data_IF_647205026907
#
_entry.id   IF_647205026907
#
_cell.length_a   1.000
_cell.length_b   1.000
_cell.length_c   1.000
_cell.angle_alpha   90.00
_cell.angle_beta   90.00
_cell.angle_gamma   90.00
#
_symmetry.space_group_name_H-M   'P 1'
#
loop_
_entity.id
_entity.type
_entity.pdbx_description
1 polymer ?
#
# COMPACT_ATOMS: atom_id res chain seq x y z
N UNK A 1 0.57 66.30 -31.80
CA UNK A 1 0.40 65.26 -31.67
C UNK A 1 0.44 63.93 -30.92
N UNK A 2 -0.13 63.96 -29.79
CA UNK A 2 0.25 62.14 -29.02
C UNK A 2 -0.50 61.36 -29.84
N UNK A 3 0.23 60.18 -29.77
CA UNK A 3 0.41 59.16 -29.98
C UNK A 3 -0.93 58.57 -29.30
N UNK A 4 -2.78 58.13 -30.30
CA UNK A 4 -2.96 57.01 -29.79
C UNK A 4 -3.08 55.86 -29.13
N UNK A 5 -3.28 55.66 -27.71
CA UNK A 5 -2.85 54.77 -27.34
C UNK A 5 -3.66 53.22 -28.24
N UNK A 6 -2.85 52.52 -29.26
CA UNK A 6 -3.76 51.49 -30.04
C UNK A 6 -3.83 50.83 -28.46
N UNK A 7 -5.10 49.93 -28.81
CA UNK A 7 -5.49 48.78 -27.78
C UNK A 7 -5.42 47.81 -28.34
N UNK A 8 -5.00 46.59 -27.62
CA UNK A 8 -4.69 44.90 -28.34
C UNK A 8 -4.77 44.59 -29.88
N UNK A 9 -4.28 44.44 -30.51
CA UNK A 9 -4.67 44.19 -32.14
C UNK A 9 -4.89 45.30 -33.22
N UNK A 10 -5.44 44.87 -34.12
CA UNK A 10 -6.31 46.26 -35.22
C UNK A 10 -7.54 45.48 -35.71
N UNK A 11 -8.40 46.36 -35.79
CA UNK A 11 -8.99 46.71 -36.80
C UNK A 11 -9.32 46.99 -38.06
N UNK A 12 -9.39 46.20 -39.05
CA UNK A 12 -9.58 46.54 -40.53
C UNK A 12 -10.67 46.37 -41.07
N UNK A 13 -10.88 47.55 -42.05
CA UNK A 13 -12.64 47.40 -42.48
C UNK A 13 -12.42 47.42 -44.43
N UNK A 14 -13.22 46.19 -44.75
CA UNK A 14 -12.88 45.35 -45.72
C UNK A 14 -13.92 45.98 -46.92
N UNK A 15 -13.52 46.27 -47.97
CA UNK A 15 -14.50 46.23 -49.02
C UNK A 15 -15.57 46.14 -49.11
N UNK A 16 -15.79 44.89 -48.73
CA UNK A 16 -17.29 44.05 -48.43
C UNK A 16 -18.06 45.23 -47.00
N UNK A 17 -17.63 45.92 -46.47
CA UNK A 17 -18.45 46.69 -45.64
C UNK A 17 -18.00 46.00 -44.10
N UNK A 18 -17.36 45.02 -44.07
CA UNK A 18 -17.04 43.95 -42.89
C UNK A 18 -16.04 44.30 -42.34
N UNK A 19 -15.68 44.08 -41.25
CA UNK A 19 -14.59 44.18 -40.21
C UNK A 19 -13.59 42.72 -39.74
N UNK A 20 -12.26 42.85 -40.22
CA UNK A 20 -11.42 42.26 -40.13
C UNK A 20 -10.41 42.06 -39.04
N UNK A 21 -10.26 41.42 -38.19
CA UNK A 21 -9.39 41.48 -36.79
C UNK A 21 -8.12 41.04 -36.68
N UNK A 22 -7.27 41.84 -36.32
CA UNK A 22 -5.83 41.09 -36.61
C UNK A 22 -4.95 41.30 -35.05
N UNK A 23 -4.34 40.43 -34.76
CA UNK A 23 -3.65 40.24 -33.69
C UNK A 23 -2.33 39.82 -33.46
N UNK A 24 -0.93 40.07 -32.88
CA UNK A 24 0.14 39.55 -32.47
C UNK A 24 -0.04 38.71 -31.12
N UNK A 25 0.31 37.18 -31.70
CA UNK A 25 0.37 36.64 -30.38
C UNK A 25 1.43 36.17 -29.71
N UNK A 26 1.73 35.25 -28.69
CA UNK A 26 3.00 34.80 -28.18
C UNK A 26 3.78 34.08 -28.84
N UNK A 27 3.07 33.37 -29.69
CA UNK A 27 4.10 32.63 -30.59
C UNK A 27 5.10 34.11 -32.07
N UNK A 28 4.93 34.72 -31.40
CA UNK A 28 5.72 35.57 -32.64
C UNK A 28 5.02 36.09 -33.81
N UNK A 29 3.80 35.36 -34.32
CA UNK A 29 2.94 35.61 -35.42
C UNK A 29 1.76 36.51 -35.51
N UNK A 30 1.55 36.72 -36.52
CA UNK A 30 0.45 37.49 -36.76
C UNK A 30 -0.89 36.95 -37.04
N UNK A 31 -2.07 36.70 -36.24
CA UNK A 31 -3.29 35.97 -36.68
C UNK A 31 -4.41 36.88 -37.03
N UNK A 32 -5.39 35.95 -37.42
CA UNK A 32 -6.44 36.98 -38.13
C UNK A 32 -7.85 36.56 -37.17
N UNK A 33 -9.04 36.75 -36.61
CA UNK A 33 -9.98 36.38 -36.80
C UNK A 33 -10.68 35.45 -37.72
N UNK A 34 -11.20 34.27 -37.42
CA UNK A 34 -11.42 32.89 -38.08
C UNK A 34 -12.37 33.53 -38.56
N UNK A 35 -13.15 34.34 -38.54
CA UNK A 35 -14.11 35.21 -39.75
C UNK A 35 -14.33 36.57 -39.49
N UNK A 36 -14.69 37.11 -40.32
CA UNK A 36 -15.30 38.73 -40.63
C UNK A 36 -16.13 39.47 -39.69
N UNK A 37 -16.14 40.46 -39.25
CA UNK A 37 -17.28 40.91 -38.26
C UNK A 37 -18.26 42.28 -38.81
N UNK A 38 -19.52 42.08 -38.74
CA UNK A 38 -20.32 42.58 -39.01
C UNK A 38 -20.12 44.45 -38.70
N UNK A 39 -19.91 44.75 -37.24
CA UNK A 39 -19.70 45.44 -37.00
C UNK A 39 -17.78 45.97 -36.21
N UNK A 40 -17.58 47.04 -36.20
CA UNK A 40 -15.98 47.09 -35.51
C UNK A 40 -16.19 47.06 -33.89
N UNK A 41 -17.19 47.77 -33.30
CA UNK A 41 -17.98 46.81 -32.06
C UNK A 41 -16.98 45.00 -31.91
N UNK A 42 -17.76 44.37 -32.77
CA UNK A 42 -17.37 42.96 -32.33
C UNK A 42 -16.60 42.45 -32.50
N UNK A 43 -15.74 42.80 -33.48
CA UNK A 43 -14.40 42.95 -33.82
C UNK A 43 -13.41 43.27 -32.83
N UNK A 44 -13.56 43.75 -32.38
CA UNK A 44 -12.57 44.67 -30.61
C UNK A 44 -13.32 43.98 -28.98
N UNK A 45 -14.16 43.41 -29.19
CA UNK A 45 -14.55 42.34 -28.58
C UNK A 45 -14.51 40.80 -28.64
N UNK A 46 -14.14 40.97 -30.05
CA UNK A 46 -13.11 39.38 -29.83
C UNK A 46 -11.99 39.75 -29.91
N UNK A 47 -11.24 40.70 -30.31
CA UNK A 47 -10.01 40.75 -29.77
C UNK A 47 -9.48 40.97 -28.19
N UNK A 48 -10.30 41.55 -27.28
CA UNK A 48 -10.35 41.40 -26.23
C UNK A 48 -10.17 40.44 -25.42
N UNK A 49 -11.33 39.55 -26.11
CA UNK A 49 -10.93 37.92 -25.70
C UNK A 49 -9.75 37.27 -25.73
N UNK A 50 -9.51 37.54 -27.01
CA UNK A 50 -7.99 37.14 -27.36
C UNK A 50 -7.00 37.95 -26.28
N UNK A 51 -7.20 38.98 -25.95
CA UNK A 51 -6.29 39.07 -25.38
C UNK A 51 -6.01 38.64 -23.82
N UNK A 52 -7.74 38.58 -23.40
CA UNK A 52 -7.46 37.95 -21.70
C UNK A 52 -7.29 36.44 -22.12
N UNK A 53 -7.20 35.48 -22.76
CA UNK A 53 -6.94 34.55 -22.87
C UNK A 53 -5.63 34.26 -22.87
N UNK A 54 -5.02 35.14 -23.89
CA UNK A 54 -3.17 35.66 -23.64
C UNK A 54 -2.85 35.86 -22.01
N UNK A 55 -3.30 37.05 -21.31
CA UNK A 55 -3.68 36.77 -20.27
C UNK A 55 -3.56 35.96 -19.15
N UNK A 56 -4.03 35.42 -19.52
CA UNK A 56 -4.69 33.98 -18.40
C UNK A 56 -4.13 32.75 -19.06
N UNK A 57 -2.55 33.05 -19.87
CA UNK A 57 -1.75 32.05 -20.54
C UNK A 57 -2.90 30.61 -21.14
N UNK A 58 -4.27 30.70 -21.50
CA UNK A 58 -5.27 30.27 -22.31
C UNK A 58 -5.08 29.81 -23.42
N UNK A 59 -4.52 31.07 -24.21
CA UNK A 59 -4.27 30.92 -25.71
C UNK A 59 -3.71 30.06 -26.44
N UNK A 60 -4.03 29.56 -27.02
CA UNK A 60 -3.81 28.35 -28.11
C UNK A 60 -3.87 28.85 -29.83
N UNK A 61 -2.55 28.76 -30.71
CA UNK A 61 -2.80 29.14 -31.68
C UNK A 61 -4.08 28.40 -32.50
N UNK A 62 -4.80 29.16 -33.81
CA UNK A 62 -5.89 28.79 -33.93
C UNK A 62 -5.52 27.16 -34.93
N UNK A 63 -4.41 26.80 -35.68
CA UNK A 63 -4.01 26.01 -35.99
C UNK A 63 -3.05 24.67 -35.45
N UNK A 64 -3.15 25.38 -34.10
CA UNK A 64 -2.65 23.97 -32.78
C UNK A 64 -3.33 23.06 -33.28
N UNK A 65 -3.14 21.60 -33.51
CA UNK A 65 -3.47 20.47 -33.49
C UNK A 65 -4.22 20.23 -31.99
N UNK A 66 -5.76 19.89 -31.96
CA UNK A 66 -6.33 19.64 -31.16
C UNK A 66 -5.38 18.80 -29.80
N UNK A 67 -5.34 19.29 -28.50
CA UNK A 67 -4.76 19.05 -27.80
C UNK A 67 -4.81 17.81 -27.62
N UNK A 68 -3.91 16.93 -27.36
CA UNK A 68 -4.27 15.47 -27.55
C UNK A 68 -4.95 14.98 -26.01
N UNK A 69 -6.27 14.90 -25.92
CA UNK A 69 -7.06 14.69 -24.90
C UNK A 69 -6.70 13.53 -23.77
N UNK A 70 -5.93 13.64 -23.02
CA UNK A 70 -5.48 12.40 -21.96
C UNK A 70 -6.35 11.86 -21.43
N UNK A 71 -6.63 10.64 -21.61
CA UNK A 71 -7.89 9.77 -20.56
C UNK A 71 -7.38 9.32 -20.09
N UNK A 72 -8.25 9.07 -18.99
CA UNK A 72 -7.54 8.57 -17.42
C UNK A 72 -7.24 7.53 -17.45
N UNK A 73 -7.15 6.53 -18.31
CA UNK A 73 -6.55 5.18 -18.92
C UNK A 73 -5.41 5.31 -18.96
N UNK A 74 -5.30 6.38 -20.00
CA UNK A 74 -3.72 5.85 -21.31
C UNK A 74 -2.87 6.86 -19.78
N UNK A 75 -3.22 7.96 -18.83
CA UNK A 75 -2.25 8.25 -18.12
C UNK A 75 -2.20 7.11 -16.98
N UNK A 76 -3.32 6.38 -16.11
CA UNK A 76 -3.33 5.88 -14.90
C UNK A 76 -2.43 4.47 -15.70
N UNK A 77 -2.13 3.88 -16.76
CA UNK A 77 -1.30 2.70 -17.13
C UNK A 77 -0.10 3.54 -17.22
N UNK A 78 0.20 4.87 -18.15
CA UNK A 78 1.88 5.15 -17.97
C UNK A 78 2.43 5.10 -16.40
N UNK A 79 1.17 5.93 -15.71
CA UNK A 79 1.69 5.81 -13.91
C UNK A 79 1.99 4.81 -13.62
N UNK A 80 1.66 4.07 -13.70
CA UNK A 80 1.69 2.39 -13.15
C UNK A 80 3.26 1.88 -13.89
N UNK A 81 3.14 1.81 -15.26
CA UNK A 81 4.18 1.17 -15.57
C UNK A 81 5.68 2.10 -15.14
N UNK A 82 5.47 3.39 -15.35
CA UNK A 82 6.92 4.02 -15.11
C UNK A 82 7.53 4.18 -13.19
N UNK A 83 6.66 3.99 -12.91
CA UNK A 83 6.70 4.12 -11.15
C UNK A 83 7.66 1.90 -10.90
N UNK A 84 8.46 2.72 -9.73
CA UNK A 84 9.26 1.82 -9.12
C UNK A 84 8.76 1.07 -8.17
N UNK A 85 7.53 0.15 -8.38
CA UNK A 85 6.79 -0.42 -7.79
C UNK A 85 7.20 -1.87 -7.10
N UNK A 86 7.55 -2.15 -6.07
CA UNK A 86 7.05 -3.88 -5.46
C UNK A 86 6.13 -4.43 -6.25
N UNK A 87 6.51 -5.78 -6.96
CA UNK A 87 5.57 -6.99 -7.35
C UNK A 87 4.14 -6.51 -7.01
N UNK A 88 3.79 -7.12 -5.79
CA UNK A 88 2.83 -7.17 -5.17
C UNK A 88 2.21 -5.49 -5.23
N UNK A 89 2.83 -4.88 -5.20
CA UNK A 89 2.18 -3.51 -5.09
C UNK A 89 1.57 -3.19 -6.57
N UNK A 90 2.53 -3.22 -7.29
CA UNK A 90 2.29 -3.13 -9.38
C UNK A 90 0.79 -4.19 -9.23
N UNK A 91 1.23 -5.43 -8.90
CA UNK A 91 -0.27 -6.20 -9.17
C UNK A 91 -1.35 -5.62 -8.26
N UNK A 92 -1.73 -5.40 -7.20
CA UNK A 92 -2.46 -4.86 -6.23
C UNK A 92 -3.41 -3.56 -7.07
N UNK A 93 -2.42 -2.80 -7.48
CA UNK A 93 -2.83 -1.23 -8.05
C UNK A 93 -3.01 -1.56 -9.48
N UNK A 94 -2.76 -2.62 -10.08
CA UNK A 94 -3.09 -3.03 -11.71
C UNK A 94 -4.81 -3.49 -11.54
N UNK A 95 -5.25 -4.13 -10.43
CA UNK A 95 -5.84 -4.88 -9.85
C UNK A 95 -7.51 -3.81 -9.72
N UNK A 96 -7.10 -2.76 -8.98
CA UNK A 96 -7.40 -1.58 -8.57
C UNK A 96 -7.61 -0.64 -9.68
N UNK A 97 -6.97 -0.68 -10.91
CA UNK A 97 -7.15 0.05 -11.80
C UNK A 97 -8.40 -0.49 -12.48
N UNK A 98 -8.05 -1.89 -12.82
CA UNK A 98 -9.28 -2.68 -14.21
C UNK A 98 -10.78 -2.94 -13.22
N UNK A 99 -10.50 -2.98 -12.19
CA UNK A 99 -11.58 -3.47 -11.47
C UNK A 99 -12.53 -2.20 -11.03
N UNK A 100 -11.67 -1.30 -10.17
CA UNK A 100 -12.31 -0.34 -9.48
C UNK A 100 -12.78 0.94 -10.55
N UNK A 101 -11.53 1.69 -11.15
CA UNK A 101 -11.34 2.95 -11.28
C UNK A 101 -11.20 2.66 -12.79
N UNK A 102 -10.95 1.81 -14.12
CA UNK A 102 -11.62 2.03 -15.57
C UNK A 102 -12.82 1.58 -15.45
N UNK A 103 -13.39 1.13 -15.05
CA UNK A 103 -14.80 1.03 -15.71
C UNK A 103 -15.87 2.35 -15.46
N UNK A 104 -15.16 3.07 -14.43
CA UNK A 104 -15.85 4.89 -14.55
C UNK A 104 -14.90 5.80 -14.97
N UNK A 105 -13.50 5.83 -15.35
CA UNK A 105 -13.68 7.01 -15.27
C UNK A 105 -12.35 7.00 -16.35
N UNK A 106 -11.91 5.21 -16.71
CA UNK A 106 -11.04 4.86 -17.79
C UNK A 106 -11.23 5.86 -19.15
N UNK A 107 -12.23 5.94 -19.59
CA UNK A 107 -12.35 6.49 -20.99
C UNK A 107 -13.05 8.38 -20.80
N UNK A 108 -12.78 8.65 -19.68
CA UNK A 108 -12.76 10.15 -19.63
C UNK A 108 -11.73 10.97 -19.42
N UNK A 109 -11.81 12.00 -20.02
CA UNK A 109 -10.60 13.00 -20.23
C UNK A 109 -10.02 13.42 -18.59
N UNK A 110 -8.87 13.46 -18.58
CA UNK A 110 -8.66 13.92 -16.89
C UNK A 110 -9.55 15.13 -16.67
N UNK A 111 -8.97 16.16 -17.50
CA UNK A 111 -9.52 17.45 -17.65
C UNK A 111 -10.96 17.91 -16.71
N UNK A 112 -11.80 16.65 -17.20
CA UNK A 112 -13.57 16.30 -17.02
C UNK A 112 -13.92 15.83 -15.67
N UNK A 113 -12.83 15.39 -15.41
CA UNK A 113 -13.65 14.59 -14.06
C UNK A 113 -13.71 15.62 -13.00
N UNK A 114 -14.62 15.26 -11.89
CA UNK A 114 -15.34 16.29 -11.50
C UNK A 114 -15.33 15.88 -9.72
N UNK A 115 -15.36 16.49 -9.06
CA UNK A 115 -15.77 16.31 -7.45
C UNK A 115 -16.91 15.29 -7.74
N UNK A 116 -17.86 15.61 -8.16
CA UNK A 116 -19.72 15.08 -8.33
C UNK A 116 -18.74 13.80 -8.64
N UNK A 117 -18.39 13.42 -10.10
CA UNK A 117 -17.99 12.07 -10.21
C UNK A 117 -17.82 11.52 -9.45
N UNK A 118 -16.45 11.52 -8.77
CA UNK A 118 -15.42 10.84 -7.95
C UNK A 118 -16.98 10.86 -6.52
N UNK A 119 -17.51 11.46 -5.98
CA UNK A 119 -18.87 11.45 -4.78
C UNK A 119 -19.35 10.47 -5.50
N UNK A 120 -20.01 10.53 -6.58
CA UNK A 120 -20.97 9.47 -7.24
C UNK A 120 -20.25 7.91 -7.45
N UNK A 121 -19.08 7.86 -7.91
CA UNK A 121 -18.49 6.59 -7.80
C UNK A 121 -18.19 5.73 -6.56
N UNK A 122 -17.68 6.97 -5.28
CA UNK A 122 -17.05 6.62 -4.39
C UNK A 122 -18.58 5.90 -3.71
N UNK A 123 -19.51 6.59 -3.55
CA UNK A 123 -21.12 6.01 -3.28
C UNK A 123 -21.58 5.15 -3.87
N UNK A 124 -21.07 4.79 -5.08
CA UNK A 124 -21.60 3.55 -5.74
C UNK A 124 -20.94 2.01 -5.05
N UNK A 125 -19.36 2.21 -4.88
CA UNK A 125 -18.53 1.11 -4.20
C UNK A 125 -19.13 0.75 -3.29
N UNK A 126 -20.46 0.96 -2.67
CA UNK A 126 -20.99 0.52 -1.59
C UNK A 126 -20.05 0.35 -0.17
N UNK A 127 -20.54 0.33 0.99
CA UNK A 127 -20.06 -0.15 2.53
C UNK A 127 -19.76 -1.24 2.88
N UNK A 128 -19.81 -2.56 1.87
CA UNK A 128 -19.74 -3.53 2.37
C UNK A 128 -17.91 -4.29 2.19
N UNK A 129 -16.93 -3.31 1.43
CA UNK A 129 -16.04 -3.81 1.67
C UNK A 129 -15.25 -2.26 2.09
N UNK A 130 -15.41 -1.86 2.65
CA UNK A 130 -14.63 -0.91 3.46
C UNK A 130 -13.10 -0.33 3.12
N UNK A 131 -12.18 -1.44 2.99
CA UNK A 131 -11.00 -1.44 2.84
C UNK A 131 -10.57 -1.23 1.49
N UNK A 132 -11.13 -2.33 0.60
CA UNK A 132 -10.93 -2.27 -0.93
C UNK A 132 -11.43 -0.53 -1.53
N UNK A 133 -12.41 0.05 -0.66
CA UNK A 133 -12.93 1.08 -1.49
C UNK A 133 -12.08 2.39 -0.71
N UNK A 134 -10.80 2.28 0.52
CA UNK A 134 -10.48 3.20 1.15
C UNK A 134 -9.53 2.98 -0.15
N UNK A 135 -8.52 1.99 -0.90
CA UNK A 135 -7.54 1.60 -1.17
C UNK A 135 -7.80 2.00 -2.91
N UNK A 136 -8.86 1.81 -3.23
CA UNK A 136 -9.29 2.54 -4.26
C UNK A 136 -9.01 4.31 -4.66
N UNK A 137 -10.03 4.57 -3.61
CA UNK A 137 -9.80 5.90 -3.32
C UNK A 137 -8.63 6.63 -3.22
N UNK A 138 -7.73 5.94 -2.29
CA UNK A 138 -6.47 6.22 -2.42
C UNK A 138 -5.29 6.46 -3.54
N UNK A 139 -5.67 5.11 -4.30
CA UNK A 139 -4.82 5.19 -5.60
C UNK A 139 -5.80 6.01 -6.71
N UNK A 140 -6.59 6.64 -6.45
CA UNK A 140 -7.21 7.22 -7.58
C UNK A 140 -6.93 8.95 -7.09
N UNK A 141 -6.66 8.92 -5.71
CA UNK A 141 -6.44 10.37 -5.70
C UNK A 141 -4.70 10.46 -5.86
N UNK A 142 -3.72 9.46 -5.52
CA UNK A 142 -2.87 9.12 -5.91
C UNK A 142 -2.33 10.10 -7.97
N UNK A 143 -2.90 8.90 -8.24
CA UNK A 143 -2.88 9.47 -9.57
C UNK A 143 -2.95 10.97 -10.06
N UNK A 144 -4.15 11.16 -9.55
CA UNK A 144 -4.39 12.57 -9.88
C UNK A 144 -3.86 13.76 -9.36
N UNK A 145 -3.45 13.67 -8.38
CA UNK A 145 -2.42 14.36 -7.74
C UNK A 145 -0.60 14.48 -8.57
N UNK A 146 -0.71 13.44 -9.15
CA UNK A 146 0.55 13.31 -9.74
C UNK A 146 0.19 14.34 -11.22
N UNK A 147 -0.66 14.11 -11.96
CA UNK A 147 -1.55 14.47 -12.63
C UNK A 147 -1.44 16.34 -12.12
N UNK A 148 -2.00 16.74 -11.38
CA UNK A 148 -1.66 18.22 -10.84
C UNK A 148 -0.05 18.42 -10.90
N UNK A 149 0.74 17.42 -10.03
CA UNK A 149 2.02 17.88 -9.92
C UNK A 149 2.93 17.94 -11.94
N UNK A 150 2.54 16.98 -12.79
CA UNK A 150 2.80 17.06 -14.21
C UNK A 150 1.76 18.24 -14.89
N UNK A 151 1.60 19.45 -13.90
CA UNK A 151 0.76 20.34 -14.74
C UNK A 151 -0.35 19.83 -15.78
N UNK A 152 -0.87 19.00 -15.53
CA UNK A 152 -2.17 18.47 -16.83
C UNK A 152 -3.61 18.63 -15.73
N UNK A 153 -3.84 19.10 -14.68
CA UNK A 153 -4.76 19.69 -13.89
C UNK A 153 -4.34 20.75 -12.82
N UNK A 154 -5.30 21.58 -12.89
CA UNK A 154 -4.74 23.07 -11.82
C UNK A 154 -5.05 22.34 -10.07
N UNK A 155 -6.56 21.56 -9.97
CA UNK A 155 -6.46 20.68 -8.94
C UNK A 155 -6.99 19.50 -8.59
N UNK A 156 -6.85 18.79 -7.73
CA UNK A 156 -6.86 17.36 -7.73
C UNK A 156 -8.64 17.45 -7.05
N UNK A 157 -9.35 16.81 -7.99
CA UNK A 157 -10.65 16.70 -7.92
C UNK A 157 -10.98 15.56 -6.63
N UNK A 158 -10.18 14.96 -6.74
CA UNK A 158 -10.21 13.80 -5.04
C UNK A 158 -10.26 14.20 -4.23
N UNK A 159 -11.20 14.89 -3.36
CA UNK A 159 -11.71 15.40 -1.98
C UNK A 159 -12.79 14.82 -1.24
N UNK A 160 -12.38 13.27 -0.79
CA UNK A 160 -13.62 13.21 0.44
C UNK A 160 -13.16 12.87 1.63
N UNK A 161 -13.26 13.42 2.77
CA UNK A 161 -12.64 13.75 4.21
C UNK A 161 -13.41 12.29 4.20
N UNK A 162 -12.20 12.07 4.83
CA UNK A 162 -12.31 10.55 5.65
C UNK A 162 -12.42 8.90 4.74
N UNK A 163 -12.30 9.28 3.20
CA UNK A 163 -12.15 7.90 2.26
C UNK A 163 -11.17 7.20 1.96
N UNK A 164 -10.08 8.05 2.54
CA UNK A 164 -8.76 6.91 2.41
C UNK A 164 -8.42 6.29 3.42
N UNK A 165 -9.39 6.26 4.24
CA UNK A 165 -9.23 5.36 5.79
C UNK A 165 -10.09 4.37 6.10
N UNK A 166 -10.18 3.50 6.21
CA UNK A 166 -11.38 2.18 6.88
C UNK A 166 -10.71 1.83 8.23
N UNK A 167 -11.94 1.82 8.86
CA UNK A 167 -11.87 1.16 10.49
C UNK A 167 -11.37 0.16 10.53
N UNK A 168 -11.01 -0.67 10.80
CA UNK A 168 -10.62 -1.79 11.14
C UNK A 168 -11.60 -2.52 11.75
N UNK A 169 -12.48 -3.95 10.59
CA UNK A 169 -13.65 -4.35 11.60
C UNK A 169 -13.06 -5.53 12.30
N UNK A 170 -12.14 -6.14 11.99
CA UNK A 170 -11.23 -6.97 12.79
C UNK A 170 -10.71 -6.87 14.06
N UNK A 171 -11.04 -7.08 15.30
CA UNK A 171 -10.42 -6.96 16.54
C UNK A 171 -9.63 -7.83 16.70
N UNK A 172 -8.32 -7.84 16.81
CA UNK A 172 -7.51 -8.76 17.24
C UNK A 172 -7.49 -9.20 18.34
N UNK A 173 -7.15 -10.28 18.48
CA UNK A 173 -7.44 -10.87 20.01
C UNK A 173 -6.18 -11.98 20.03
N UNK A 174 -5.35 -11.85 20.56
CA UNK A 174 -4.48 -12.91 21.01
C UNK A 174 -4.55 -14.04 21.31
N UNK A 175 -4.25 -15.43 20.92
CA UNK A 175 -4.44 -16.33 21.59
C UNK A 175 -4.11 -16.65 23.05
N UNK A 176 -4.68 -17.54 23.90
CA UNK A 176 -3.90 -18.10 24.93
C UNK A 176 -3.03 -18.98 24.66
N UNK A 177 -2.51 -19.50 25.92
CA UNK A 177 -1.58 -20.63 25.78
C UNK A 177 -2.67 -22.12 25.18
N UNK A 178 -3.68 -22.39 26.35
CA UNK A 178 -4.62 -23.25 26.01
C UNK A 178 -4.91 -22.90 24.73
N UNK A 179 -5.43 -22.06 24.25
CA UNK A 179 -5.85 -22.14 22.73
C UNK A 179 -4.95 -22.52 21.90
N UNK A 180 -3.98 -21.82 22.04
CA UNK A 180 -2.56 -21.89 20.98
C UNK A 180 -2.28 -23.54 21.02
N UNK A 181 -2.41 -23.92 22.31
CA UNK A 181 -2.02 -25.20 22.46
C UNK A 181 -3.17 -26.46 21.76
N UNK A 182 -4.14 -26.19 21.77
CA UNK A 182 -5.44 -26.72 21.21
C UNK A 182 -5.17 -26.42 19.88
N UNK A 183 -4.59 -25.67 19.41
CA UNK A 183 -4.92 -25.67 17.96
C UNK A 183 -3.57 -25.81 17.46
N UNK A 184 -2.59 -26.22 17.83
CA UNK A 184 -1.30 -26.46 17.56
C UNK A 184 -1.50 -27.85 17.39
N UNK A 185 -2.18 -28.61 18.21
CA UNK A 185 -2.94 -30.39 18.44
C UNK A 185 -3.50 -30.55 16.99
N UNK A 186 -4.43 -29.61 17.01
CA UNK A 186 -5.66 -29.52 15.65
C UNK A 186 -4.94 -29.53 14.61
N UNK A 187 -3.82 -29.29 14.45
CA UNK A 187 -2.94 -28.81 12.86
C UNK A 187 -2.40 -29.96 12.69
N UNK A 188 -2.30 -30.21 11.55
CA UNK A 188 -1.66 -31.80 10.46
C UNK A 188 -0.43 -31.63 11.24
N UNK A 189 0.33 -32.48 11.47
CA UNK A 189 1.83 -32.90 11.82
C UNK A 189 2.93 -31.97 10.96
N UNK A 190 2.78 -32.11 9.87
CA UNK A 190 3.56 -31.03 8.99
C UNK A 190 3.55 -29.82 8.95
N UNK A 191 2.44 -29.10 9.60
CA UNK A 191 2.12 -27.99 10.07
C UNK A 191 2.39 -27.34 11.38
N UNK A 192 2.78 -28.46 12.61
CA UNK A 192 2.23 -27.92 14.05
C UNK A 192 4.04 -26.77 14.18
N UNK A 193 5.09 -26.98 13.77
CA UNK A 193 6.37 -26.86 14.24
C UNK A 193 5.89 -25.11 13.21
N UNK A 194 5.40 -25.02 12.04
CA UNK A 194 5.35 -23.82 11.47
C UNK A 194 4.33 -22.78 12.46
N UNK A 195 3.08 -23.37 12.48
CA UNK A 195 2.40 -22.67 13.59
C UNK A 195 2.94 -22.34 15.01
N UNK A 196 3.98 -23.33 15.26
CA UNK A 196 4.45 -22.94 16.59
C UNK A 196 5.65 -21.36 16.30
N UNK A 197 6.15 -21.97 15.35
CA UNK A 197 7.31 -20.65 15.00
C UNK A 197 6.48 -18.98 14.21
N UNK A 198 5.07 -19.27 14.10
CA UNK A 198 4.39 -18.01 13.90
C UNK A 198 4.21 -17.70 15.08
N UNK A 199 3.51 -18.47 16.44
CA UNK A 199 2.94 -17.70 17.16
C UNK A 199 4.23 -17.71 18.14
N UNK A 200 5.62 -18.23 18.60
CA UNK A 200 6.55 -18.10 19.98
C UNK A 200 7.69 -17.13 18.80
N UNK A 201 8.07 -17.20 17.75
CA UNK A 201 9.34 -16.70 17.25
C UNK A 201 8.84 -15.35 16.17
N UNK A 202 6.83 -15.22 16.35
CA UNK A 202 6.42 -14.32 15.62
C UNK A 202 6.45 -13.75 13.72
N UNK A 203 7.30 -15.19 13.60
CA UNK A 203 7.41 -14.96 12.46
C UNK A 203 6.39 -14.48 11.01
N UNK A 204 6.46 -13.74 9.87
CA UNK A 204 5.45 -13.44 9.05
C UNK A 204 5.31 -15.53 8.11
N UNK A 205 3.87 -14.91 7.62
CA UNK A 205 3.64 -16.12 6.19
C UNK A 205 4.89 -16.53 5.44
N UNK A 206 4.98 -15.38 4.96
CA UNK A 206 6.00 -15.38 3.43
C UNK A 206 7.49 -15.43 4.26
N UNK A 207 7.81 -15.37 5.72
CA UNK A 207 8.82 -15.75 5.90
C UNK A 207 9.25 -16.65 6.09
N UNK A 208 8.17 -17.30 6.70
CA UNK A 208 8.04 -19.18 7.17
C UNK A 208 8.06 -19.62 6.01
N UNK A 209 7.36 -19.35 4.65
CA UNK A 209 7.60 -20.36 3.72
C UNK A 209 8.60 -20.23 2.69
N UNK A 210 9.34 -19.00 3.23
CA UNK A 210 10.62 -19.48 2.69
C UNK A 210 11.62 -19.44 3.48
N UNK A 211 11.25 -20.35 4.87
CA UNK A 211 12.60 -20.41 5.76
C UNK A 211 13.17 -21.24 5.14
N UNK A 212 14.62 -21.59 5.19
CA UNK A 212 15.07 -22.69 4.42
C UNK A 212 16.04 -23.77 5.60
N UNK A 213 16.57 -24.68 5.28
CA UNK A 213 17.34 -25.31 6.63
C UNK A 213 18.82 -24.28 6.84
N UNK A 214 19.35 -24.00 6.47
CA UNK A 214 20.42 -23.24 6.78
C UNK A 214 20.03 -21.77 7.16
N UNK A 215 19.05 -21.73 7.53
CA UNK A 215 18.36 -20.66 8.25
C UNK A 215 18.20 -20.54 9.71
N UNK A 216 18.32 -21.84 9.59
CA UNK A 216 17.83 -22.57 11.43
C UNK A 216 19.16 -22.89 11.82
N UNK A 217 19.65 -22.59 12.95
CA UNK A 217 20.70 -23.01 13.83
C UNK A 217 20.20 -23.10 14.88
N UNK A 218 20.17 -24.58 15.64
CA UNK A 218 19.74 -25.10 15.95
C UNK A 218 20.79 -25.16 17.58
N UNK A 219 22.08 -25.17 17.86
CA UNK A 219 22.68 -24.85 18.18
C UNK A 219 23.27 -23.37 18.70
N UNK A 220 23.29 -22.82 18.00
CA UNK A 220 23.04 -21.06 18.65
C UNK A 220 21.31 -20.82 18.79
N UNK A 221 20.41 -21.68 18.61
CA UNK A 221 18.55 -21.57 19.23
C UNK A 221 18.64 -20.19 18.21
N UNK A 222 18.78 -19.74 16.90
CA UNK A 222 18.67 -18.88 16.06
C UNK A 222 18.11 -19.20 14.55
N UNK A 223 17.02 -18.39 14.19
CA UNK A 223 16.76 -17.88 13.28
C UNK A 223 17.30 -16.81 12.00
N UNK A 224 17.75 -17.13 11.19
CA UNK A 224 17.88 -16.26 10.64
C UNK A 224 16.88 -15.54 9.58
N UNK A 225 16.23 -14.53 9.52
CA UNK A 225 15.41 -14.05 8.92
C UNK A 225 15.84 -13.20 7.95
N UNK A 226 15.99 -13.45 6.34
CA UNK A 226 17.10 -13.39 5.50
C UNK A 226 16.27 -12.67 4.09
N UNK A 227 15.13 -13.27 3.85
CA UNK A 227 14.43 -13.25 2.74
C UNK A 227 12.95 -13.43 3.13
N UNK A 228 11.68 -13.18 2.43
CA UNK A 228 10.38 -13.94 2.54
C UNK A 228 9.90 -13.95 1.49
N UNK A 229 8.98 -15.06 0.67
CA UNK A 229 8.28 -14.96 -0.55
C UNK A 229 6.85 -14.06 -0.33
N UNK A 230 6.31 -13.68 -1.64
CA UNK A 230 5.19 -13.47 -1.94
C UNK A 230 4.83 -14.08 -2.94
N UNK A 231 3.32 -14.08 -3.11
CA UNK A 231 2.55 -14.36 -4.41
C UNK A 231 1.96 -13.23 -4.86
N UNK A 232 2.18 -13.78 -6.14
CA UNK A 232 2.08 -12.77 -6.72
C UNK A 232 1.68 -13.34 -8.46
N UNK A 233 0.25 -12.91 -8.84
CA UNK A 233 -0.39 -13.75 -10.14
C UNK A 233 0.23 -15.16 -10.52
N UNK A 234 -0.38 -15.72 -9.25
CA UNK A 234 -0.33 -17.09 -9.25
C UNK A 234 1.52 -17.91 -9.05
N UNK A 235 2.15 -17.09 -9.17
CA UNK A 235 3.63 -17.11 -9.32
C UNK A 235 4.47 -17.04 -7.48
N UNK A 236 5.42 -17.52 -7.53
CA UNK A 236 5.74 -17.16 -5.93
C UNK A 236 7.36 -16.08 -6.42
N UNK A 237 7.43 -15.00 -5.58
CA UNK A 237 8.72 -13.94 -5.81
C UNK A 237 9.52 -14.33 -4.38
N UNK A 238 10.69 -14.60 -4.30
CA UNK A 238 11.60 -14.64 -3.11
C UNK A 238 11.91 -12.79 -3.24
N UNK A 239 11.99 -12.63 -1.91
CA UNK A 239 12.91 -11.06 -2.16
C UNK A 239 13.34 -10.60 -0.29
N UNK A 240 13.99 -9.68 -0.33
CA UNK A 240 14.18 -9.15 0.66
C UNK A 240 13.21 -8.74 1.64
N UNK A 241 13.27 -8.82 3.13
CA UNK A 241 11.92 -7.65 3.65
C UNK A 241 11.63 -6.71 3.26
N UNK A 242 10.43 -5.92 3.50
CA UNK A 242 10.40 -4.84 3.21
C UNK A 242 10.91 -3.33 3.69
N UNK A 243 11.86 -3.52 4.73
CA UNK A 243 12.36 -2.69 5.00
C UNK A 243 13.78 -3.44 5.59
N UNK A 244 14.92 -2.94 6.13
CA UNK A 244 15.95 -3.26 6.68
C UNK A 244 15.46 -3.95 8.02
N UNK A 245 14.82 -3.60 8.93
CA UNK A 245 14.45 -4.03 9.75
C UNK A 245 14.01 -5.49 9.84
N UNK A 246 13.33 -5.83 8.35
CA UNK A 246 12.94 -7.11 8.24
C UNK A 246 14.02 -8.00 8.40
N UNK A 247 15.35 -7.78 8.15
CA UNK A 247 16.66 -8.51 8.14
C UNK A 247 17.17 -8.91 9.81
N UNK A 248 16.79 -9.64 10.08
CA UNK A 248 16.68 -9.96 11.65
C UNK A 248 17.29 -11.40 12.52
N UNK A 249 17.84 -11.62 12.84
CA UNK A 249 17.70 -12.72 14.04
C UNK A 249 16.97 -12.92 15.32
N UNK A 250 16.01 -14.08 15.46
CA UNK A 250 15.44 -14.77 15.90
C UNK A 250 15.69 -15.20 17.24
N UNK A 251 15.63 -15.40 18.37
CA UNK A 251 16.31 -16.68 19.25
C UNK A 251 14.76 -17.37 19.21
N UNK A 252 14.94 -18.91 19.00
CA UNK A 252 14.12 -19.77 19.16
C UNK A 252 13.51 -19.82 20.67
N UNK A 253 12.60 -20.02 21.38
CA UNK A 253 12.45 -20.38 22.35
C UNK A 253 12.84 -21.39 22.97
N UNK A 254 13.78 -22.38 24.12
CA UNK A 254 14.24 -23.61 24.05
C UNK A 254 13.36 -24.86 24.14
N UNK A 255 11.89 -24.23 24.29
CA UNK A 255 11.11 -25.72 24.20
C UNK A 255 10.65 -25.96 22.89
N UNK A 256 11.22 -25.40 21.92
CA UNK A 256 10.78 -25.72 20.31
C UNK A 256 11.96 -26.01 19.74
N UNK A 257 12.93 -26.41 20.29
CA UNK A 257 14.34 -26.45 19.57
C UNK A 257 13.96 -28.11 19.57
N UNK A 258 13.24 -29.13 20.37
CA UNK A 258 13.22 -30.24 20.25
C UNK A 258 12.00 -31.06 18.44
N UNK A 259 10.95 -29.92 18.80
CA UNK A 259 10.43 -30.52 17.64
C UNK A 259 10.81 -29.82 16.71
N UNK A 260 11.85 -28.89 16.32
CA UNK A 260 12.10 -27.93 15.76
C UNK A 260 13.24 -29.37 14.99
N UNK A 261 14.02 -29.78 15.70
CA UNK A 261 14.89 -30.82 15.17
C UNK A 261 14.13 -31.89 14.43
N UNK A 262 13.64 -32.67 15.29
CA UNK A 262 12.27 -33.68 14.75
C UNK A 262 11.65 -33.48 13.14
N UNK A 263 11.20 -32.11 13.23
CA UNK A 263 10.72 -31.80 11.84
C UNK A 263 12.08 -31.77 11.01
N UNK A 264 12.97 -30.95 11.17
CA UNK A 264 13.96 -30.75 9.89
C UNK A 264 14.62 -32.15 9.80
N UNK A 265 14.63 -33.14 10.60
CA UNK A 265 15.10 -34.94 10.74
C UNK A 265 14.32 -35.57 9.54
N UNK A 266 12.84 -34.98 9.74
CA UNK A 266 12.17 -35.97 9.03
C UNK A 266 11.34 -35.30 7.56
N UNK A 267 11.93 -34.33 7.10
CA UNK A 267 11.12 -33.21 6.29
C UNK A 267 11.57 -32.67 5.19
N UNK A 268 12.79 -32.26 5.08
CA UNK A 268 13.36 -31.66 4.31
C UNK A 268 14.54 -32.31 2.99
N UNK A 269 14.00 -32.35 1.91
CA UNK A 269 14.04 -32.28 0.66
C UNK A 269 15.57 -31.05 0.00
N UNK A 270 16.70 -31.60 -0.33
CA UNK A 270 17.26 -30.20 -0.64
C UNK A 270 18.28 -29.74 0.00
N UNK A 271 19.06 -30.46 0.91
CA UNK A 271 20.05 -30.19 1.56
C UNK A 271 19.51 -28.60 2.14
N UNK A 272 20.83 -28.20 2.55
CA UNK A 272 20.78 -26.56 3.20
C UNK A 272 19.87 -25.53 2.45
N UNK A 273 19.26 -25.98 1.48
CA UNK A 273 18.56 -24.81 0.54
C UNK A 273 17.30 -25.40 0.78
N UNK A 274 16.83 -26.47 1.34
CA UNK A 274 15.52 -26.99 1.30
C UNK A 274 15.05 -26.14 1.89
N UNK A 275 13.19 -25.95 1.50
CA UNK A 275 12.00 -25.32 2.06
C UNK A 275 12.06 -25.70 3.79
N UNK A 276 11.73 -25.41 4.56
CA UNK A 276 11.19 -26.16 5.86
C UNK A 276 9.84 -26.30 5.63
N UNK A 277 9.14 -26.07 5.00
CA UNK A 277 7.95 -25.68 4.90
C UNK A 277 7.47 -25.48 3.70
N UNK A 278 7.39 -26.82 2.72
CA UNK A 278 7.74 -26.75 0.84
C UNK A 278 5.87 -27.65 1.12
N UNK A 279 5.55 -26.89 -0.36
CA UNK A 279 4.28 -27.68 -0.32
C UNK A 279 3.97 -29.42 -0.53
N UNK A 280 2.86 -29.26 -0.19
CA UNK A 280 2.46 -31.27 0.12
C UNK A 280 2.83 -32.21 -1.30
N UNK A 281 2.92 -31.21 -2.53
CA UNK A 281 3.11 -32.30 -4.08
C UNK A 281 4.54 -31.90 -4.09
N UNK A 282 5.43 -30.96 -4.35
CA UNK A 282 6.41 -30.75 -4.62
C UNK A 282 7.28 -30.05 -3.29
N UNK A 283 8.76 -30.36 -3.31
CA UNK A 283 9.44 -29.84 -1.76
C UNK A 283 10.28 -28.74 -2.40
N UNK A 284 10.17 -28.77 -3.30
CA UNK A 284 10.78 -27.40 -4.34
C UNK A 284 10.21 -26.34 -4.16
N UNK A 285 8.53 -26.58 -4.34
CA UNK A 285 8.08 -25.52 -4.11
C UNK A 285 7.13 -24.76 -2.79
N UNK A 286 7.10 -23.38 -2.83
CA UNK A 286 6.95 -22.62 -1.80
C UNK A 286 5.40 -23.01 -1.64
N UNK A 287 4.70 -23.21 -0.24
CA UNK A 287 3.67 -23.30 0.88
C UNK A 287 2.41 -22.70 -0.22
N UNK A 288 1.60 -22.39 -0.99
CA UNK A 288 0.73 -22.00 -0.99
C UNK A 288 -0.07 -21.30 0.14
N UNK A 289 -0.81 -20.09 0.32
CA UNK A 289 -1.48 -19.78 1.15
C UNK A 289 -3.21 -20.30 1.85
N UNK A 290 -3.48 -20.96 0.40
CA UNK A 290 -4.70 -21.65 0.48
C UNK A 290 -4.35 -22.80 0.78
N UNK A 291 -3.72 -23.62 0.72
CA UNK A 291 -2.98 -24.85 1.35
C UNK A 291 -3.19 -24.77 3.03
N UNK A 292 -2.40 -24.01 3.48
CA UNK A 292 -2.29 -23.84 4.97
C UNK A 292 -3.90 -23.23 5.27
N UNK A 293 -4.11 -22.64 4.78
CA UNK A 293 -5.54 -21.83 5.13
C UNK A 293 -6.75 -23.05 5.54
N UNK A 294 -6.74 -23.58 4.83
CA UNK A 294 -8.01 -24.45 4.25
C UNK A 294 -8.00 -25.96 5.91
N UNK A 295 -6.59 -26.10 6.04
CA UNK A 295 -6.50 -26.86 7.51
C UNK A 295 -6.63 -26.26 8.54
N UNK A 296 -5.75 -24.84 8.87
CA UNK A 296 -5.88 -23.75 9.84
C UNK A 296 -7.36 -23.43 10.11
N UNK A 297 -7.98 -23.34 9.43
CA UNK A 297 -10.04 -22.74 9.65
C UNK A 297 -10.04 -24.03 9.98
N UNK A 298 -9.95 -25.40 9.51
CA UNK A 298 -10.43 -26.40 10.76
C UNK A 298 -10.05 -26.49 12.02
N UNK A 299 -8.56 -26.42 12.38
CA UNK A 299 -7.99 -26.52 13.55
C UNK A 299 -8.46 -25.19 14.41
N UNK A 300 -8.42 -24.24 13.85
CA UNK A 300 -9.04 -22.82 14.97
C UNK A 300 -10.64 -22.95 15.12
N UNK A 301 -11.24 -23.97 14.20
CA UNK A 301 -12.94 -23.87 15.27
C UNK A 301 -12.18 -25.09 16.50
N UNK A 302 -11.54 -26.15 16.34
CA UNK A 302 -11.05 -27.14 17.00
C UNK A 302 -11.07 -26.59 18.59
N UNK A 303 -9.90 -25.74 18.45
CA UNK A 303 -9.16 -24.72 19.58
C UNK A 303 -10.45 -23.37 19.57
N UNK A 304 -11.59 -23.69 19.35
CA UNK A 304 -12.82 -22.49 20.09
C UNK A 304 -12.64 -21.10 19.46
N UNK A 305 -11.76 -21.36 18.33
CA UNK A 305 -11.56 -19.54 18.24
C UNK A 305 -11.61 -19.59 16.27
N UNK A 306 -13.06 -19.76 15.71
CA UNK A 306 -13.36 -19.24 14.85
C UNK A 306 -12.53 -17.93 14.27
N UNK A 307 -12.31 -17.00 14.88
CA UNK A 307 -11.86 -15.48 14.87
C UNK A 307 -11.05 -15.49 14.33
N UNK A 308 -10.24 -15.99 14.74
CA UNK A 308 -8.62 -16.60 14.69
C UNK A 308 -7.97 -16.69 13.30
N UNK A 309 -7.05 -15.10 13.01
CA UNK A 309 -6.34 -15.58 11.45
C UNK A 309 -5.23 -15.40 12.06
N UNK A 310 -4.52 -16.34 10.82
CA UNK A 310 -3.04 -16.54 10.75
C UNK A 310 -2.37 -16.02 11.13
N UNK A 311 -2.15 -14.58 10.84
CA UNK A 311 -1.35 -13.51 11.29
C UNK A 311 -1.65 -12.99 12.78
N UNK A 312 -2.51 -13.58 13.28
CA UNK A 312 -3.08 -12.98 14.63
C UNK A 312 -1.73 -14.05 15.61
N UNK A 313 -1.51 -15.25 14.97
CA UNK A 313 -0.31 -15.99 15.84
C UNK A 313 0.82 -14.65 15.62
N UNK A 314 1.07 -14.30 14.86
CA UNK A 314 2.33 -13.14 15.39
C UNK A 314 1.88 -12.06 16.21
N UNK A 315 0.39 -11.62 16.36
CA UNK A 315 0.01 -10.72 17.19
C UNK A 315 0.30 -11.66 18.74
N UNK A 316 0.23 -12.74 18.51
CA UNK A 316 0.04 -13.44 19.79
C UNK A 316 1.64 -13.60 20.40
N UNK A 317 2.17 -13.92 20.04
CA UNK A 317 3.80 -13.86 19.93
C UNK A 317 4.57 -12.36 20.16
N UNK A 318 3.67 -11.50 19.60
CA UNK A 318 3.66 -10.04 19.96
C UNK A 318 3.70 -9.89 21.58
N UNK A 319 2.48 -10.53 21.85
CA UNK A 319 1.90 -9.95 23.32
C UNK A 319 2.72 -10.80 24.22
N UNK A 320 3.06 -11.99 24.08
CA UNK A 320 3.64 -13.21 24.86
C UNK A 320 5.13 -12.40 25.54
N UNK A 321 6.02 -11.66 23.89
CA UNK A 321 6.95 -10.97 24.68
C UNK A 321 7.08 -9.76 25.06
N UNK A 322 6.28 -8.92 24.92
CA UNK A 322 5.81 -7.87 25.60
C UNK A 322 5.60 -8.56 26.97
N UNK A 323 4.56 -9.46 27.45
CA UNK A 323 4.49 -10.05 28.92
C UNK A 323 6.07 -9.91 29.49
N UNK A 324 6.86 -10.64 28.64
CA UNK A 324 8.11 -10.97 29.26
C UNK A 324 9.17 -9.99 29.91
N UNK A 325 8.37 -8.61 29.54
CA UNK A 325 9.36 -7.51 30.05
C UNK A 325 9.86 -7.03 28.83
N UNK A 326 9.65 -7.27 27.34
CA UNK A 326 10.45 -6.68 26.29
C UNK A 326 10.18 -5.04 26.51
N UNK A 327 11.51 -4.71 26.04
CA UNK A 327 11.37 -2.99 26.13
C UNK A 327 11.05 -2.83 24.32
N UNK A 328 10.60 -1.61 24.35
CA UNK A 328 10.04 -1.15 22.75
C UNK A 328 10.80 -1.64 21.41
N UNK A 329 12.36 -1.76 21.81
CA UNK A 329 13.60 -1.96 21.15
C UNK A 329 13.30 -2.86 20.36
N UNK A 330 13.26 -4.13 21.80
CA UNK A 330 13.75 -5.05 21.66
C UNK A 330 12.15 -6.01 21.00
N UNK A 331 11.23 -5.22 20.94
CA UNK A 331 9.95 -6.22 20.43
C UNK A 331 10.19 -5.58 18.86
N UNK A 332 10.47 -4.01 19.15
CA UNK A 332 10.73 -3.82 17.30
C UNK A 332 11.52 -4.50 16.62
N UNK A 333 13.28 -5.77 17.05
CA UNK A 333 13.92 -5.85 16.63
C UNK A 333 13.16 -7.31 16.54
N UNK A 334 12.74 -7.73 17.39
CA UNK A 334 12.16 -9.09 17.48
C UNK A 334 11.30 -9.65 16.54
N UNK A 335 10.54 -8.57 16.47
CA UNK A 335 9.26 -7.78 15.17
C UNK A 335 9.85 -7.94 13.99
N UNK A 336 10.78 -6.84 13.70
CA UNK A 336 11.30 -6.49 12.40
C UNK A 336 10.66 -5.43 12.55
N UNK A 337 9.67 -4.71 12.90
CA UNK A 337 9.14 -3.34 12.96
C UNK A 337 10.22 -2.25 12.53
N UNK A 338 9.79 -1.60 11.47
CA UNK A 338 10.57 -0.07 11.15
C UNK A 338 9.87 1.16 11.73
N UNK A 339 8.72 0.90 12.23
CA UNK A 339 8.10 1.99 13.27
C UNK A 339 7.69 1.48 14.81
N UNK A 340 7.83 2.48 15.48
CA UNK A 340 7.47 2.26 17.42
C UNK A 340 6.11 1.92 17.61
N UNK A 341 5.21 2.68 16.05
CA UNK A 341 3.90 2.81 16.45
C UNK A 341 2.95 1.35 16.40
N UNK A 342 3.60 0.42 15.41
CA UNK A 342 3.30 -1.07 15.13
C UNK A 342 3.80 -2.06 16.21
N UNK A 343 4.92 -1.75 17.19
CA UNK A 343 5.24 -2.31 18.62
C UNK A 343 4.17 -1.51 19.72
N UNK A 344 4.04 -0.39 19.60
CA UNK A 344 3.43 0.01 21.07
C UNK A 344 2.13 -0.87 21.08
N UNK A 345 1.36 -0.88 20.05
CA UNK A 345 0.23 -1.66 20.26
C UNK A 345 0.42 -2.88 21.48
N UNK A 346 1.35 -3.54 21.54
CA UNK A 346 1.38 -4.66 22.31
C UNK A 346 2.11 -4.26 23.66
N UNK A 347 2.40 -3.58 23.81
CA UNK A 347 3.14 -3.01 25.31
C UNK A 347 1.33 -2.73 26.21
N UNK A 348 0.35 -2.19 25.37
CA UNK A 348 -0.64 -1.95 26.22
C UNK A 348 -1.39 -2.61 26.67
N UNK A 349 -1.18 -3.97 26.05
CA UNK A 349 -1.59 -5.64 25.98
C UNK A 349 -0.89 -6.11 27.72
N UNK A 350 0.14 -5.58 28.48
CA UNK A 350 1.13 -5.92 29.30
C UNK A 350 0.23 -4.83 30.54
N UNK A 351 -0.80 -5.38 30.77
CA UNK A 351 -1.32 -4.74 31.90
C UNK A 351 -1.27 -5.44 33.02
N UNK A 352 -1.19 -4.43 34.28
CA UNK A 352 -0.67 -5.11 35.47
C UNK A 352 0.94 -5.33 36.34
N UNK A 353 1.67 -4.70 34.70
CA UNK A 353 2.97 -4.84 35.33
C UNK A 353 3.18 -3.95 36.07
N UNK A 354 2.91 -2.79 36.69
CA UNK A 354 3.06 -1.82 37.56
C UNK A 354 3.98 -2.78 39.18
N UNK A 355 3.23 -3.76 39.69
CA UNK A 355 3.24 -4.65 40.62
C UNK A 355 4.47 -5.55 40.13
N UNK A 356 5.18 -5.45 39.46
CA UNK A 356 5.83 -6.74 38.93
C UNK A 356 7.15 -5.72 39.19
N UNK A 357 7.05 -4.41 38.51
CA UNK A 357 7.75 -3.06 38.60
C UNK A 357 8.96 -3.06 39.97
N UNK A 358 7.21 -2.58 40.90
CA UNK A 358 7.53 -2.45 42.00
C UNK A 358 8.16 -3.35 42.88
N UNK A 359 7.63 -4.90 42.82
CA UNK A 359 8.71 -5.79 43.42
C UNK A 359 9.88 -6.37 42.56
N UNK A 360 10.49 -5.54 41.39
CA UNK A 360 11.43 -5.50 41.44
C UNK A 360 12.80 -4.51 41.95
N UNK A 361 11.85 -3.70 41.89
CA UNK A 361 12.75 -2.04 42.53
C UNK A 361 13.13 -2.62 43.98
N UNK A 362 11.99 -3.24 44.99
CA UNK A 362 12.30 -3.69 45.91
C UNK A 362 13.25 -4.35 46.51
N UNK A 363 13.08 -6.19 45.25
CA UNK A 363 14.69 -6.83 45.55
C UNK A 363 15.79 -6.11 44.96
N UNK A 364 15.73 -4.77 44.35
CA UNK A 364 17.07 -4.27 44.06
C UNK A 364 17.48 -3.64 45.17
N UNK A 365 16.65 -3.06 46.10
CA UNK A 365 16.81 -2.19 47.21
C UNK A 365 17.69 -3.27 48.19
N UNK A 366 16.76 -4.58 48.21
CA UNK A 366 17.25 -5.54 49.42
C UNK A 366 19.01 -5.98 48.89
N UNK A 367 18.59 -6.81 47.43
CA UNK A 367 20.13 -7.02 47.11
C UNK A 367 21.33 -6.16 47.42
N UNK A 368 21.03 -4.81 48.03
CA UNK A 368 22.42 -3.78 47.71
C UNK A 368 22.79 -3.58 49.45
N UNK A 369 22.12 -4.72 50.19
CA UNK A 369 21.88 -4.16 51.81
C UNK A 369 22.72 -5.89 51.94
N UNK A 370 23.65 -6.83 50.88
CA UNK A 370 23.72 -7.88 51.13
C UNK A 370 25.36 -8.20 50.80
N UNK A 371 26.24 -6.94 49.94
CA UNK A 371 27.37 -6.90 50.05
C UNK A 371 28.14 -5.79 50.33
#
# INVERSE_FOLDING_TARGET
>A
MAPRKSGFGSVEQLPSGRYRAKYRAPDGRRHTGPTTFQTKQDARAWLAMQHADIVRKQWAPPDAAPAVKITFASYAQTWVADRTLKPRTRDHYQRLLDVQLLPTFGSMVLTSITPTDVRRWHGAMGTTTPTLRAHAYGLLRTIMATAVNDELLAANPVHIVGAGSAKAVHKIRPASLPELEALVTAMPQRYRVMTLLAAWCALRFGELTELRRKDVDLDAGVIRVRRGVTRVDGGFIVGTPKSAAGTRDVAIPPHLIPALREHMGKSIAGGQNGLLFPSTGDPSRHLAPASLYRVFYRAREVAGRPDLRWHDLRHTGAVLAAQTGASLAELMGRLGHSTPQAAMRYQHAAKGRDAQIASALSALAEGQHHG
#
